data_IF_982334283097
#
_entry.id   IF_982334283097
#
_cell.length_a   1.000
_cell.length_b   1.000
_cell.length_c   1.000
_cell.angle_alpha   90.00
_cell.angle_beta   90.00
_cell.angle_gamma   90.00
#
_symmetry.space_group_name_H-M   'P 1'
#
loop_
_entity.id
_entity.type
_entity.pdbx_description
1 polymer ?
#
# COMPACT_ATOMS: atom_id res chain seq x y z
N UNK A 1 13.40 16.23 6.02
CA UNK A 1 13.34 15.61 4.47
C UNK A 1 12.69 14.18 4.07
N UNK A 2 11.98 14.48 3.30
CA UNK A 2 11.47 13.31 2.83
C UNK A 2 12.57 12.89 1.92
N UNK A 3 13.07 11.68 1.66
CA UNK A 3 14.15 11.51 0.67
C UNK A 3 13.41 10.76 -0.65
N UNK A 4 14.54 10.36 -1.20
CA UNK A 4 14.32 10.27 -2.82
C UNK A 4 12.88 9.43 -3.25
N UNK A 5 11.95 9.98 -3.95
CA UNK A 5 10.67 9.42 -4.06
C UNK A 5 11.06 7.89 -5.28
N UNK A 6 11.51 6.74 -4.16
CA UNK A 6 11.92 5.69 -4.84
C UNK A 6 10.50 5.32 -5.45
N UNK A 7 9.34 5.24 -5.41
CA UNK A 7 8.22 4.72 -6.02
C UNK A 7 8.20 5.88 -7.72
N UNK A 8 8.87 7.13 -7.77
CA UNK A 8 8.54 7.58 -9.18
C UNK A 8 10.45 6.91 -9.81
N UNK A 9 11.35 6.85 -9.40
CA UNK A 9 12.41 5.68 -9.45
C UNK A 9 12.50 4.72 -9.91
N UNK A 10 11.14 3.86 -9.70
CA UNK A 10 10.54 2.74 -10.76
C UNK A 10 10.15 3.51 -11.60
N UNK A 11 8.99 4.08 -11.15
CA UNK A 11 7.75 4.35 -12.33
C UNK A 11 8.65 4.73 -13.93
N UNK A 12 9.16 6.09 -13.89
CA UNK A 12 9.61 6.04 -14.88
C UNK A 12 10.37 5.32 -15.77
N UNK A 13 11.59 4.73 -15.14
CA UNK A 13 11.88 3.13 -16.28
C UNK A 13 11.32 2.42 -16.57
N UNK A 14 10.14 2.26 -15.98
CA UNK A 14 8.78 1.05 -16.42
C UNK A 14 8.44 1.38 -17.18
N UNK A 15 7.45 2.48 -17.18
CA UNK A 15 6.73 3.71 -18.60
C UNK A 15 8.25 3.48 -19.72
N UNK A 16 8.97 3.96 -19.63
CA UNK A 16 10.02 4.04 -20.94
C UNK A 16 9.67 2.32 -21.35
N UNK A 17 10.07 1.50 -20.67
CA UNK A 17 10.61 0.38 -20.90
C UNK A 17 8.99 -0.51 -21.66
N UNK A 18 8.32 -0.52 -20.84
CA UNK A 18 6.80 -0.55 -21.80
C UNK A 18 6.24 0.23 -22.95
N UNK A 19 6.68 1.14 -23.24
CA UNK A 19 6.56 2.12 -24.33
C UNK A 19 6.98 1.33 -25.24
N UNK A 20 8.73 1.55 -25.14
CA UNK A 20 9.94 0.88 -26.37
C UNK A 20 9.34 -0.98 -26.58
N UNK A 21 8.52 -1.52 -25.36
CA UNK A 21 7.71 -2.55 -26.54
C UNK A 21 6.29 -2.64 -26.49
N UNK A 22 6.31 -1.66 -27.06
CA UNK A 22 4.46 -0.87 -27.79
C UNK A 22 3.55 -0.45 -27.12
N UNK A 23 3.74 -0.89 -25.96
CA UNK A 23 2.92 -0.17 -24.80
C UNK A 23 2.66 0.69 -24.32
N UNK A 24 1.66 2.23 -24.83
CA UNK A 24 1.79 3.45 -24.16
C UNK A 24 1.68 3.45 -23.12
N UNK A 25 2.73 4.36 -22.53
CA UNK A 25 2.79 4.57 -21.03
C UNK A 25 3.08 5.79 -20.39
N UNK A 26 2.87 6.07 -19.36
CA UNK A 26 3.46 7.84 -19.26
C UNK A 26 3.61 7.41 -17.45
N UNK A 27 4.31 7.58 -16.72
CA UNK A 27 5.00 7.96 -15.56
C UNK A 27 4.17 9.30 -14.89
N UNK A 28 3.48 9.36 -14.02
CA UNK A 28 2.46 10.51 -13.65
C UNK A 28 2.44 10.81 -11.76
N UNK A 29 2.77 11.80 -11.44
CA UNK A 29 2.75 11.84 -10.04
C UNK A 29 1.09 12.53 -10.02
N UNK A 30 -0.33 11.21 -10.02
CA UNK A 30 -1.52 11.55 -9.66
C UNK A 30 -1.96 12.09 -8.39
N UNK A 31 -0.98 12.00 -7.30
CA UNK A 31 -1.48 11.96 -6.26
C UNK A 31 -0.60 12.83 -5.23
N UNK A 32 -1.46 13.49 -4.01
CA UNK A 32 -0.79 14.48 -3.01
C UNK A 32 -0.84 14.13 -1.70
N UNK A 33 -0.20 14.35 -1.15
CA UNK A 33 -0.90 14.40 0.25
C UNK A 33 -2.58 15.64 0.48
N UNK A 34 -3.31 15.30 1.23
CA UNK A 34 -3.84 16.16 1.69
C UNK A 34 -3.94 16.19 3.40
N UNK A 35 -3.63 15.35 4.06
CA UNK A 35 -3.32 16.00 5.41
C UNK A 35 -1.83 15.41 6.22
N UNK A 36 -2.04 15.87 7.08
CA UNK A 36 -0.46 14.56 8.05
C UNK A 36 -1.44 13.42 8.51
N UNK A 37 -0.26 12.48 8.49
CA UNK A 37 -0.93 11.48 9.15
C UNK A 37 -0.25 11.13 10.03
N UNK A 38 -1.00 10.16 11.30
CA UNK A 38 -0.09 10.36 12.79
C UNK A 38 1.12 9.10 12.61
N UNK A 39 1.98 8.86 13.34
CA UNK A 39 2.75 8.03 14.05
C UNK A 39 1.71 6.20 13.62
N UNK A 40 2.57 5.61 12.33
CA UNK A 40 1.96 4.12 12.26
C UNK A 40 2.66 3.18 13.38
N UNK A 41 3.61 3.30 14.13
CA UNK A 41 4.25 2.70 15.14
C UNK A 41 2.86 2.12 16.02
N UNK A 42 2.99 1.00 16.32
CA UNK A 42 2.02 -0.14 16.83
C UNK A 42 0.56 0.19 16.74
N UNK A 43 -0.04 0.54 15.05
CA UNK A 43 -0.93 0.47 15.24
C UNK A 43 -1.53 -1.14 14.06
N UNK A 44 -2.70 -1.49 14.80
CA UNK A 44 -3.29 -2.65 13.59
C UNK A 44 -3.08 -2.32 12.36
N UNK A 45 -3.35 -3.74 11.39
CA UNK A 45 -3.53 -3.11 10.23
C UNK A 45 -4.73 -2.14 9.83
N UNK A 46 -5.92 -2.72 10.29
CA UNK A 46 -7.37 -1.40 10.26
C UNK A 46 -6.87 -0.41 11.20
N UNK A 47 -6.05 -0.11 12.20
CA UNK A 47 -5.42 0.95 12.53
C UNK A 47 -5.02 2.05 11.86
N UNK A 48 -4.25 1.40 10.96
CA UNK A 48 -3.68 2.15 9.59
C UNK A 48 -4.14 2.39 8.32
N UNK A 49 -5.29 1.70 8.03
CA UNK A 49 -6.49 1.98 7.24
C UNK A 49 -7.01 3.59 7.51
N UNK A 50 -7.52 3.32 8.72
CA UNK A 50 -8.21 4.56 9.43
C UNK A 50 -7.07 5.62 9.13
N UNK A 51 -6.04 5.78 9.58
CA UNK A 51 -5.28 6.84 10.16
C UNK A 51 -4.55 7.06 8.48
N UNK A 52 -4.73 6.25 7.47
CA UNK A 52 -4.52 6.71 6.01
C UNK A 52 -5.56 6.95 5.46
N UNK A 53 -7.06 6.59 5.57
CA UNK A 53 -8.34 7.18 5.06
C UNK A 53 -7.85 8.78 4.99
N UNK A 54 -8.41 9.16 3.63
CA UNK A 54 -8.28 10.93 3.19
C UNK A 54 -6.97 11.09 3.56
N UNK A 55 -5.80 10.56 3.73
CA UNK A 55 -4.70 11.09 3.39
C UNK A 55 -4.07 11.36 2.12
N UNK A 56 -4.38 10.68 0.97
CA UNK A 56 -4.05 11.24 -0.26
C UNK A 56 -5.38 11.79 -1.19
N UNK A 57 -5.15 12.42 -2.43
CA UNK A 57 -6.14 13.02 -2.59
C UNK A 57 -5.59 13.03 -4.64
N UNK A 58 -6.49 12.90 -5.10
CA UNK A 58 -5.61 12.85 -6.49
C UNK A 58 -5.54 14.31 -7.07
N UNK A 59 -4.30 14.55 -8.03
CA UNK A 59 -4.43 15.60 -9.11
C UNK A 59 -4.91 15.36 -10.26
N UNK A 60 -5.27 16.73 -10.82
CA UNK A 60 -5.59 16.79 -12.46
C UNK A 60 -4.94 15.75 -13.36
N UNK A 61 -5.51 15.47 -13.87
CA UNK A 61 -4.24 14.23 -14.85
C UNK A 61 -5.08 13.63 -16.22
N UNK A 62 -4.44 13.06 -16.79
CA UNK A 62 -4.46 11.72 -17.31
C UNK A 62 -5.66 11.20 -17.66
N UNK A 63 -6.95 11.20 -18.40
CA UNK A 63 -7.95 10.03 -18.17
C UNK A 63 -7.26 8.78 -19.18
N UNK A 64 -7.95 7.54 -18.07
CA UNK A 64 -7.39 6.12 -18.72
C UNK A 64 -7.23 5.56 -17.23
N UNK A 65 -6.38 3.41 -17.94
CA UNK A 65 -6.42 3.14 -16.42
C UNK A 65 -5.12 3.05 -15.81
N UNK A 66 -5.03 3.11 -14.75
CA UNK A 66 -3.97 3.78 -13.35
C UNK A 66 -3.42 2.33 -13.13
N UNK A 67 -2.02 2.06 -13.34
CA UNK A 67 -1.54 1.29 -12.45
C UNK A 67 -0.90 2.06 -11.23
N UNK A 68 -1.54 1.65 -10.17
CA UNK A 68 -0.01 2.05 -8.83
C UNK A 68 0.92 1.62 -8.73
N UNK A 69 2.32 2.28 -8.31
CA UNK A 69 3.66 1.85 -8.34
C UNK A 69 4.38 2.04 -6.59
N UNK A 70 4.99 1.12 -6.29
CA UNK A 70 5.53 1.60 -4.94
C UNK A 70 6.83 0.47 -4.81
N UNK A 71 7.34 0.93 -3.94
CA UNK A 71 8.54 -0.31 -4.17
C UNK A 71 7.88 -1.28 -2.47
N UNK A 72 7.41 -1.56 -1.61
CA UNK A 72 7.18 -2.05 -0.71
C UNK A 72 5.93 -1.74 0.15
N UNK A 73 4.80 -3.11 -0.09
CA UNK A 73 3.91 -3.24 0.08
C UNK A 73 4.12 -4.05 2.01
N UNK A 74 3.51 -3.21 2.87
CA UNK A 74 3.34 -4.53 4.12
C UNK A 74 1.75 -4.51 3.86
N UNK A 75 1.14 -3.94 4.82
CA UNK A 75 -0.12 -3.90 4.90
C UNK A 75 -1.54 -3.71 3.71
N UNK A 76 -0.50 -2.86 2.95
CA UNK A 76 -1.36 -2.50 1.15
C UNK A 76 -2.49 -0.80 1.82
N UNK A 77 -2.16 -0.78 2.74
CA UNK A 77 -3.00 0.68 3.41
C UNK A 77 -2.81 1.67 2.64
N UNK A 78 -1.16 1.86 2.29
CA UNK A 78 -1.06 3.14 1.46
C UNK A 78 -1.78 2.90 0.31
N UNK A 79 -1.28 1.71 -0.46
CA UNK A 79 -2.19 1.42 -1.96
C UNK A 79 -3.48 1.61 -1.87
N UNK A 80 -4.48 1.14 -0.54
CA UNK A 80 -5.66 0.85 -0.97
C UNK A 80 -6.18 2.24 -0.58
N UNK A 81 -5.35 3.36 0.02
CA UNK A 81 -6.32 4.67 0.05
C UNK A 81 -5.50 5.65 -1.18
N UNK A 82 -4.17 5.13 -1.83
CA UNK A 82 -4.03 5.62 -3.17
C UNK A 82 -5.14 5.31 -4.38
N UNK A 83 -5.34 4.10 -4.18
CA UNK A 83 -6.90 3.64 -5.36
C UNK A 83 -8.11 3.78 -5.02
N UNK A 84 -8.36 4.39 -3.42
CA UNK A 84 -9.67 5.18 -3.27
C UNK A 84 -9.31 6.71 -3.48
N UNK A 85 -8.58 7.31 -3.62
CA UNK A 85 -8.43 8.91 -4.03
C UNK A 85 -8.76 9.02 -5.35
N UNK A 86 -8.12 7.98 -5.92
CA UNK A 86 -8.16 8.00 -7.61
C UNK A 86 -9.54 7.39 -8.33
N UNK A 87 -9.74 6.41 -7.41
CA UNK A 87 -11.44 6.53 -7.77
C UNK A 87 -12.29 7.16 -7.25
N UNK A 88 -12.10 8.05 -6.20
CA UNK A 88 -13.09 8.87 -5.66
C UNK A 88 -12.68 10.43 -7.28
N UNK A 89 -12.02 10.60 -7.78
CA UNK A 89 -11.65 11.43 -8.87
C UNK A 89 -11.94 10.54 -10.18
N UNK A 90 -12.46 9.63 -10.38
CA UNK A 90 -12.97 9.30 -11.40
C UNK A 90 -12.08 8.19 -12.53
N UNK A 91 -10.87 7.75 -11.64
CA UNK A 91 -9.88 7.30 -11.63
C UNK A 91 -9.95 5.76 -12.07
N UNK A 92 -9.86 5.04 -13.22
CA UNK A 92 -9.74 3.68 -13.52
C UNK A 92 -8.46 3.02 -12.76
N UNK A 93 -8.43 2.73 -11.46
CA UNK A 93 -7.29 1.36 -10.53
C UNK A 93 -6.90 0.22 -11.55
N UNK A 94 -6.60 -0.02 -12.33
CA UNK A 94 -6.20 -1.72 -12.50
C UNK A 94 -5.35 -2.74 -12.09
N UNK A 95 -4.60 -1.81 -10.94
CA UNK A 95 -3.65 -2.38 -10.29
C UNK A 95 -2.65 -2.00 -9.40
N UNK A 96 -1.72 -2.63 -9.13
CA UNK A 96 -0.45 -2.67 -8.32
C UNK A 96 1.20 -3.23 -8.59
N UNK A 97 2.06 -2.44 -9.10
CA UNK A 97 3.19 -2.99 -9.00
C UNK A 97 4.30 -2.87 -7.97
N UNK A 98 4.98 -3.32 -6.84
CA UNK A 98 5.82 -3.51 -5.90
C UNK A 98 6.95 -4.63 -6.11
N UNK A 99 7.86 -3.80 -5.54
CA UNK A 99 8.87 -4.71 -6.00
C UNK A 99 9.55 -5.70 -4.85
N UNK A 100 8.77 -5.53 -3.45
CA UNK A 100 8.72 -6.42 -2.39
C UNK A 100 7.54 -6.65 -1.82
N UNK A 101 6.80 -7.46 -1.20
CA UNK A 101 5.71 -7.60 0.10
C UNK A 101 6.41 -8.31 0.96
N UNK A 102 6.20 -7.70 2.12
CA UNK A 102 6.33 -8.00 3.21
C UNK A 102 4.92 -8.52 4.15
N UNK A 103 4.34 -9.54 4.06
CA UNK A 103 3.45 -10.59 4.98
C UNK A 103 4.21 -10.33 6.50
N UNK A 104 3.31 -9.42 7.16
CA UNK A 104 3.44 -9.72 8.94
C UNK A 104 3.19 -11.41 9.29
N UNK A 105 4.22 -11.87 9.45
CA UNK A 105 4.25 -13.14 10.23
C UNK A 105 2.63 -13.40 10.97
N UNK A 106 1.69 -13.86 10.62
CA UNK A 106 0.33 -13.89 11.66
C UNK A 106 1.63 -14.61 12.89
N UNK A 107 1.04 -13.39 13.87
CA UNK A 107 1.33 -13.80 15.29
C UNK A 107 0.73 -15.55 15.59
N UNK A 108 1.97 -16.42 15.86
CA UNK A 108 1.32 -17.14 16.07
C UNK A 108 0.04 -17.51 17.10
N UNK A 109 -0.76 -18.67 16.37
CA UNK A 109 -1.72 -18.82 17.96
C UNK A 109 -1.13 -18.89 19.23
N UNK A 110 -1.07 -18.31 20.12
CA UNK A 110 -0.66 -18.37 21.62
C UNK A 110 -0.78 -19.88 22.21
N UNK A 111 0.96 -20.02 22.43
CA UNK A 111 1.07 -21.44 22.62
C UNK A 111 0.71 -21.94 24.39
N UNK A 112 -0.85 -22.42 24.31
CA UNK A 112 -1.97 -22.56 25.18
C UNK A 112 -0.99 -23.64 26.24
N UNK A 113 -0.56 -23.09 27.12
CA UNK A 113 0.65 -23.39 28.40
C UNK A 113 -0.36 -24.69 28.96
N UNK A 114 0.53 -26.11 29.32
CA UNK A 114 -0.43 -26.88 29.21
C UNK A 114 -1.09 -26.95 30.63
N UNK A 115 -2.48 -27.74 30.47
CA UNK A 115 -3.50 -27.47 31.77
C UNK A 115 -3.02 -28.15 32.88
N UNK A 116 -3.26 -27.93 34.01
CA UNK A 116 -2.80 -28.46 35.42
C UNK A 116 -3.58 -30.03 35.32
N UNK A 117 -2.85 -31.14 35.23
CA UNK A 117 -3.22 -32.22 35.56
C UNK A 117 -3.54 -32.33 37.13
N UNK A 118 -4.72 -32.82 37.60
CA UNK A 118 -4.65 -33.22 38.59
C UNK A 118 -5.44 -35.25 38.67
N UNK A 119 -4.64 -35.86 39.41
CA UNK A 119 -5.52 -36.94 39.77
C UNK A 119 -6.47 -37.00 40.79
N UNK A 120 -7.78 -37.59 40.55
CA UNK A 120 -8.58 -37.87 41.52
C UNK A 120 -8.39 -38.97 42.00
N UNK A 121 -8.36 -39.28 43.61
CA UNK A 121 -8.07 -40.43 44.13
C UNK A 121 -8.51 -41.88 43.40
N UNK A 122 -7.90 -43.14 43.82
CA UNK A 122 -8.41 -44.44 44.05
C UNK A 122 -7.57 -44.85 45.60
#
# INVERSE_FOLDING_TARGET
PRGPDHARRLAAPAARQLTAQGHPARAVPLLRPARAVLDQAGLTSGGRAANLHGALVARGGPTGPVLLVDDIVTTGATLAEAARALAAAGHLVVGAAVVAATARRHASPGRVGPLPWSPGPV
#
